data_IF_566110670303
#
_entry.id   IF_566110670303
#
_cell.length_a   1.000
_cell.length_b   1.000
_cell.length_c   1.000
_cell.angle_alpha   90.00
_cell.angle_beta   90.00
_cell.angle_gamma   90.00
#
_symmetry.space_group_name_H-M   'P 1'
#
loop_
_entity.id
_entity.type
_entity.pdbx_description
1 polymer ?
#
# COMPACT_ATOMS: atom_id res chain seq x y z
N UNK A 1 -24.03 -60.40 37.51
CA UNK A 1 -24.83 -60.64 36.71
C UNK A 1 -24.73 -59.09 35.73
N UNK A 2 -24.67 -59.09 33.92
CA UNK A 2 -23.70 -59.28 33.40
C UNK A 2 -23.39 -58.29 32.39
N UNK A 3 -22.49 -58.38 31.76
CA UNK A 3 -22.37 -57.76 30.03
C UNK A 3 -22.96 -58.37 29.06
N UNK A 4 -22.65 -58.56 27.80
CA UNK A 4 -21.22 -57.91 27.09
C UNK A 4 -21.59 -57.04 25.91
N UNK A 5 -20.97 -56.46 25.06
CA UNK A 5 -20.14 -57.39 24.12
C UNK A 5 -20.13 -55.77 22.95
N UNK A 6 -19.27 -55.55 22.03
CA UNK A 6 -18.43 -56.09 21.80
C UNK A 6 -17.21 -55.21 21.06
N UNK A 7 -15.54 -55.95 21.01
CA UNK A 7 -15.00 -55.01 20.11
C UNK A 7 -14.97 -54.92 18.40
N UNK A 8 -13.76 -55.22 17.93
CA UNK A 8 -13.25 -53.55 17.78
C UNK A 8 -13.34 -54.21 15.64
N UNK A 9 -11.78 -53.39 14.97
CA UNK A 9 -11.45 -53.83 13.94
C UNK A 9 -11.90 -52.94 12.23
N UNK A 10 -11.35 -52.90 10.89
CA UNK A 10 -9.67 -52.79 11.26
C UNK A 10 -9.63 -52.02 9.75
N UNK A 11 -8.35 -51.54 9.79
CA UNK A 11 -7.66 -51.59 7.97
C UNK A 11 -7.39 -52.77 7.36
N UNK A 12 -7.65 -52.74 5.82
CA UNK A 12 -6.39 -52.29 5.15
C UNK A 12 -7.66 -52.35 3.54
N UNK A 13 -6.68 -53.08 2.33
CA UNK A 13 -6.45 -51.51 1.12
C UNK A 13 -6.86 -52.10 0.11
N UNK A 14 -5.94 -51.37 -0.94
CA UNK A 14 -5.93 -51.56 -2.19
C UNK A 14 -6.81 -51.46 -3.31
N UNK A 15 -6.38 -51.32 -4.66
CA UNK A 15 -6.51 -51.60 -6.16
C UNK A 15 -8.16 -51.46 -6.71
N UNK A 16 -7.92 -50.66 -7.59
CA UNK A 16 -8.34 -51.28 -8.99
C UNK A 16 -9.33 -50.49 -10.26
N UNK A 17 -8.57 -50.46 -11.74
CA UNK A 17 -9.38 -49.81 -12.34
C UNK A 17 -10.10 -49.16 -13.11
N UNK A 18 -9.71 -48.91 -13.42
CA UNK A 18 -10.61 -48.27 -15.44
C UNK A 18 -11.48 -49.19 -15.75
N UNK A 19 -12.41 -48.86 -16.84
CA UNK A 19 -12.30 -48.94 -18.26
C UNK A 19 -13.54 -47.30 -18.86
N UNK A 20 -12.51 -46.63 -19.92
CA UNK A 20 -12.74 -47.33 -21.56
C UNK A 20 -13.91 -47.62 -22.02
N UNK A 21 -14.15 -47.48 -23.40
CA UNK A 21 -14.93 -47.41 -24.38
C UNK A 21 -16.24 -46.52 -24.37
N UNK A 22 -15.78 -45.77 -26.00
CA UNK A 22 -16.05 -46.36 -27.24
C UNK A 22 -15.41 -45.16 -28.20
N UNK A 23 -14.28 -45.61 -28.69
CA UNK A 23 -14.09 -46.34 -30.25
C UNK A 23 -15.27 -45.76 -31.32
N UNK A 24 -14.81 -45.20 -32.17
CA UNK A 24 -14.66 -45.67 -33.95
C UNK A 24 -13.44 -44.94 -34.16
N UNK A 25 -12.38 -45.70 -34.56
CA UNK A 25 -12.18 -46.49 -36.21
C UNK A 25 -11.62 -45.28 -37.16
N UNK A 26 -10.39 -45.72 -37.49
CA UNK A 26 -9.35 -46.36 -38.91
C UNK A 26 -9.87 -46.00 -40.06
N UNK A 27 -9.15 -45.43 -40.65
CA UNK A 27 -7.54 -46.60 -41.06
C UNK A 27 -6.77 -46.19 -41.76
N UNK A 28 -5.14 -45.96 -41.81
CA UNK A 28 -4.52 -46.70 -42.44
C UNK A 28 -3.62 -45.57 -43.63
N UNK A 29 -2.63 -45.56 -44.13
CA UNK A 29 -2.28 -45.77 -45.71
C UNK A 29 -0.72 -45.23 -45.62
N UNK A 30 0.21 -45.79 -45.76
CA UNK A 30 1.54 -44.90 -45.90
C UNK A 30 2.05 -45.93 -47.05
N UNK A 31 2.54 -45.32 -47.81
CA UNK A 31 3.50 -45.46 -48.70
C UNK A 31 3.84 -46.56 -50.01
N UNK A 32 4.06 -46.92 -51.47
CA UNK A 32 5.54 -46.36 -51.64
C UNK A 32 5.71 -45.68 -53.10
N UNK A 33 7.18 -45.85 -52.96
CA UNK A 33 7.86 -44.71 -53.83
C UNK A 33 8.05 -45.59 -55.30
N UNK A 34 8.09 -44.73 -56.77
CA UNK A 34 8.59 -45.83 -57.68
C UNK A 34 8.82 -44.34 -58.91
N UNK A 35 10.36 -44.63 -59.05
CA UNK A 35 11.37 -44.01 -59.96
C UNK A 35 11.38 -45.28 -61.13
N UNK A 36 11.45 -44.98 -62.66
CA UNK A 36 12.48 -44.37 -63.09
C UNK A 36 12.38 -43.51 -64.51
N UNK A 37 13.54 -43.33 -65.21
CA UNK A 37 13.93 -42.80 -66.60
C UNK A 37 12.95 -41.81 -66.99
N UNK A 38 13.52 -40.42 -67.96
CA UNK A 38 14.78 -40.62 -68.47
C UNK A 38 14.20 -39.90 -69.84
N UNK A 39 15.21 -39.35 -70.57
CA UNK A 39 15.60 -38.75 -71.98
C UNK A 39 14.91 -37.62 -72.20
N UNK A 40 16.28 -36.23 -72.58
CA UNK A 40 16.12 -35.43 -73.26
C UNK A 40 15.50 -35.08 -73.86
N UNK A 41 15.56 -33.48 -74.03
CA UNK A 41 14.51 -32.52 -75.24
C UNK A 41 14.24 -31.06 -74.58
N UNK A 42 15.68 -30.64 -75.44
CA UNK A 42 15.88 -28.82 -75.79
C UNK A 42 16.18 -28.88 -77.03
N UNK A 43 16.00 -27.70 -77.87
CA UNK A 43 14.94 -26.43 -77.57
C UNK A 43 13.80 -26.24 -78.31
N UNK A 44 13.09 -25.42 -78.31
CA UNK A 44 12.57 -25.35 -79.73
C UNK A 44 12.00 -23.52 -79.70
N UNK A 45 12.63 -23.01 -80.19
CA UNK A 45 12.75 -20.90 -79.84
C UNK A 45 11.68 -20.91 -80.46
N UNK A 46 10.67 -20.24 -80.43
CA UNK A 46 9.44 -19.47 -80.33
C UNK A 46 9.33 -18.24 -80.18
N UNK A 47 8.95 -16.90 -80.64
CA UNK A 47 9.07 -16.20 -80.72
C UNK A 47 8.48 -14.64 -79.53
N UNK A 48 9.37 -14.20 -79.95
CA UNK A 48 9.50 -12.65 -79.11
C UNK A 48 8.43 -11.99 -79.50
N UNK A 49 7.16 -11.70 -79.34
CA UNK A 49 6.25 -11.00 -79.42
C UNK A 49 6.15 -10.02 -78.85
N UNK A 50 6.75 -9.14 -79.43
CA UNK A 50 7.13 -7.00 -78.41
C UNK A 50 5.48 -7.41 -77.89
N UNK A 51 5.78 -7.15 -76.83
CA UNK A 51 4.46 -6.36 -75.90
C UNK A 51 4.10 -4.94 -75.96
N UNK A 52 3.53 -5.15 -76.59
CA UNK A 52 2.50 -3.20 -76.45
C UNK A 52 2.71 -2.41 -75.47
N UNK A 53 3.41 -1.67 -74.96
CA UNK A 53 3.44 -1.13 -73.81
C UNK A 53 1.89 -0.34 -73.44
N UNK A 54 1.49 -0.78 -72.54
CA UNK A 54 0.27 0.18 -72.02
C UNK A 54 0.33 0.93 -71.21
N UNK A 55 -0.15 2.32 -72.11
CA UNK A 55 0.42 3.44 -71.14
C UNK A 55 -0.40 3.94 -70.08
N UNK A 56 -0.62 3.07 -68.60
CA UNK A 56 -1.39 2.67 -67.74
C UNK A 56 -1.04 2.29 -66.37
N UNK A 57 0.20 1.88 -66.24
CA UNK A 57 1.00 1.37 -64.95
C UNK A 57 1.61 2.74 -64.31
N UNK A 58 0.83 3.72 -63.78
CA UNK A 58 1.08 4.54 -62.59
C UNK A 58 2.02 3.53 -61.87
N UNK A 59 3.06 4.36 -61.17
CA UNK A 59 4.03 3.22 -60.26
C UNK A 59 3.22 2.29 -59.39
N UNK A 60 3.84 1.34 -59.15
CA UNK A 60 2.94 0.27 -58.10
C UNK A 60 2.94 1.21 -56.97
N UNK A 61 2.02 1.28 -56.11
CA UNK A 61 1.41 1.46 -54.60
C UNK A 61 1.69 0.76 -54.24
N UNK A 62 3.58 1.13 -53.33
CA UNK A 62 4.13 0.18 -52.17
C UNK A 62 2.95 0.56 -51.43
N UNK A 63 2.49 -0.65 -51.11
CA UNK A 63 1.74 -0.87 -49.72
C UNK A 63 2.60 -0.31 -48.57
N UNK A 64 2.35 0.42 -48.01
CA UNK A 64 3.13 0.83 -46.79
C UNK A 64 2.99 0.18 -45.64
N UNK A 65 3.52 -0.53 -45.89
CA UNK A 65 3.44 -1.30 -44.35
C UNK A 65 3.41 -0.76 -43.37
N UNK A 66 2.77 -1.01 -42.43
CA UNK A 66 2.76 0.15 -41.26
C UNK A 66 4.18 -0.17 -40.43
N UNK A 67 4.92 -1.39 -40.44
CA UNK A 67 6.72 -1.71 -40.65
C UNK A 67 6.87 -0.44 -40.35
N UNK A 68 7.42 0.02 -41.60
CA UNK A 68 8.07 1.05 -42.34
C UNK A 68 7.78 2.57 -41.42
N UNK A 69 6.99 3.04 -40.54
CA UNK A 69 6.33 3.98 -39.85
C UNK A 69 6.92 3.63 -38.63
N UNK A 70 7.06 2.68 -38.37
CA UNK A 70 7.77 1.95 -36.43
C UNK A 70 8.79 1.76 -36.31
N UNK A 71 9.50 1.40 -37.56
CA UNK A 71 10.82 1.52 -37.59
C UNK A 71 11.98 2.03 -36.77
N UNK A 72 11.60 3.56 -36.40
CA UNK A 72 12.33 4.30 -35.51
C UNK A 72 12.04 3.83 -34.08
N UNK A 73 11.36 2.51 -33.75
CA UNK A 73 11.18 1.94 -32.42
C UNK A 73 12.39 1.23 -31.44
N UNK A 74 13.18 0.96 -33.12
CA UNK A 74 14.16 0.11 -33.26
C UNK A 74 15.51 0.74 -32.80
N UNK A 75 15.45 2.25 -33.03
CA UNK A 75 17.00 2.88 -33.07
C UNK A 75 17.25 2.89 -31.50
N UNK A 76 18.92 2.98 -31.19
CA UNK A 76 19.30 3.14 -29.86
C UNK A 76 18.40 3.55 -29.00
N UNK A 77 18.06 5.09 -29.33
CA UNK A 77 17.44 6.36 -28.25
C UNK A 77 16.35 5.28 -28.62
N UNK A 78 15.29 4.94 -29.02
CA UNK A 78 13.94 4.76 -28.87
C UNK A 78 13.88 3.29 -28.00
N UNK A 79 15.30 2.17 -28.05
CA UNK A 79 15.66 1.32 -27.33
C UNK A 79 15.59 1.49 -25.80
N UNK A 80 16.52 2.88 -25.56
CA UNK A 80 16.58 3.15 -24.26
C UNK A 80 15.16 3.59 -23.70
N UNK A 81 14.55 4.52 -24.46
CA UNK A 81 13.02 4.57 -23.65
C UNK A 81 11.94 3.96 -23.57
N UNK A 82 11.97 2.94 -24.52
CA UNK A 82 11.20 1.54 -24.35
C UNK A 82 11.74 0.97 -23.17
N UNK A 83 12.90 0.57 -22.97
CA UNK A 83 13.55 -0.14 -21.67
C UNK A 83 13.38 0.78 -20.49
N UNK A 84 13.24 2.04 -20.37
CA UNK A 84 13.20 2.79 -19.36
C UNK A 84 11.51 2.67 -18.73
N UNK A 85 10.61 2.70 -19.80
CA UNK A 85 9.49 3.16 -19.56
C UNK A 85 8.51 1.52 -19.00
N UNK A 86 9.30 0.06 -19.82
CA UNK A 86 9.01 -1.25 -19.44
C UNK A 86 9.55 -1.51 -18.10
N UNK A 87 10.42 -1.27 -17.33
CA UNK A 87 10.89 -0.96 -15.99
C UNK A 87 10.34 0.19 -15.36
N UNK A 88 9.93 1.26 -15.43
CA UNK A 88 9.47 2.39 -14.86
C UNK A 88 7.57 1.86 -14.43
N UNK A 89 7.27 1.74 -15.11
CA UNK A 89 5.61 1.24 -15.03
C UNK A 89 5.41 0.07 -13.55
N UNK A 90 6.30 -0.91 -14.00
CA UNK A 90 5.77 -2.12 -12.87
C UNK A 90 6.46 -1.54 -11.73
N UNK A 91 7.55 -0.82 -11.89
CA UNK A 91 7.98 -0.29 -10.48
C UNK A 91 7.59 0.76 -9.35
N UNK A 92 6.95 1.56 -10.19
CA UNK A 92 5.54 2.71 -9.83
C UNK A 92 4.64 1.70 -9.32
N UNK A 93 4.04 0.99 -9.84
CA UNK A 93 3.09 0.38 -9.52
C UNK A 93 2.96 -0.58 -8.52
N UNK A 94 4.52 -1.31 -8.43
CA UNK A 94 4.55 -2.07 -7.18
C UNK A 94 4.73 -1.38 -6.08
N UNK A 95 5.88 -0.08 -6.05
CA UNK A 95 5.53 0.64 -5.08
C UNK A 95 4.28 1.16 -4.43
N UNK A 96 3.60 1.87 -5.35
CA UNK A 96 1.84 2.20 -5.02
C UNK A 96 1.20 0.91 -4.37
N UNK A 97 1.33 -0.34 -5.22
CA UNK A 97 0.63 -1.56 -4.59
C UNK A 97 1.07 -1.96 -3.00
N UNK A 98 2.85 -1.63 -2.67
CA UNK A 98 3.32 -1.80 -1.59
C UNK A 98 2.40 -1.04 -0.66
N UNK A 99 2.88 0.12 -0.86
CA UNK A 99 2.18 1.37 0.05
C UNK A 99 0.69 0.94 -0.03
N UNK A 100 -0.25 0.80 -0.63
CA UNK A 100 -1.21 0.48 -0.54
C UNK A 100 -1.51 -1.10 0.67
N UNK A 101 -1.12 -1.85 -0.12
CA UNK A 101 -1.10 -3.28 1.10
C UNK A 101 -0.10 -2.82 2.49
N UNK A 102 0.50 -2.34 2.64
CA UNK A 102 0.62 -1.95 3.91
C UNK A 102 -0.29 -0.99 5.05
N UNK A 103 -1.00 -0.33 3.75
CA UNK A 103 -2.06 0.87 4.26
C UNK A 103 -3.51 -0.50 4.75
N UNK A 104 -3.52 -0.95 3.95
CA UNK A 104 -5.01 -1.63 4.07
C UNK A 104 -4.87 -3.37 5.40
N UNK A 105 -3.96 -3.96 5.71
CA UNK A 105 -2.89 -4.28 6.51
C UNK A 105 -3.53 -3.87 7.97
N UNK A 106 -3.36 -2.39 8.09
CA UNK A 106 -3.21 -1.96 8.97
C UNK A 106 -4.60 -1.13 9.58
N UNK A 107 -5.80 -1.24 8.22
CA UNK A 107 -6.92 -0.80 8.09
C UNK A 107 -8.36 -2.30 8.87
N UNK A 108 -7.71 -3.23 8.04
CA UNK A 108 -8.59 -4.61 8.58
C UNK A 108 -8.02 -4.65 9.52
N UNK A 109 -6.60 -5.20 10.24
CA UNK A 109 -6.17 -4.78 11.52
C UNK A 109 -7.51 -4.09 12.36
N UNK A 110 -7.56 -2.88 12.25
CA UNK A 110 -8.68 -1.66 13.39
C UNK A 110 -9.59 -2.67 12.93
N UNK A 111 -10.50 -2.71 11.79
CA UNK A 111 -11.88 -2.88 12.19
C UNK A 111 -12.03 -4.28 12.73
N UNK A 112 -11.42 -5.30 12.71
CA UNK A 112 -11.16 -6.49 13.60
C UNK A 112 -10.70 -6.24 15.12
N UNK A 113 -10.30 -5.61 15.10
CA UNK A 113 -9.79 -5.43 16.73
C UNK A 113 -10.71 -3.94 17.69
N UNK A 114 -11.41 -3.73 16.68
CA UNK A 114 -12.37 -2.66 17.42
C UNK A 114 -13.98 -3.20 17.17
N UNK A 115 -13.60 -4.28 16.57
CA UNK A 115 -15.27 -4.94 16.63
C UNK A 115 -15.37 -6.40 17.43
N UNK A 116 -13.85 -6.75 17.78
CA UNK A 116 -13.04 -7.58 18.59
C UNK A 116 -13.34 -6.73 20.09
N UNK A 117 -12.68 -5.83 20.26
CA UNK A 117 -12.72 -4.98 21.51
C UNK A 117 -14.60 -5.00 22.09
N UNK A 118 -15.22 -4.41 21.17
CA UNK A 118 -16.92 -4.30 20.88
C UNK A 118 -17.49 -5.05 21.69
N UNK A 119 -17.13 -6.26 20.62
CA UNK A 119 -17.93 -7.75 20.95
C UNK A 119 -17.74 -8.34 22.26
N UNK A 120 -15.92 -8.01 22.42
CA UNK A 120 -15.67 -8.81 23.93
C UNK A 120 -15.68 -8.34 24.80
N UNK A 121 -16.56 -6.87 24.80
CA UNK A 121 -17.42 -6.55 26.17
C UNK A 121 -18.52 -7.50 26.66
N UNK A 122 -18.65 -8.90 26.02
CA UNK A 122 -19.24 -9.79 26.33
C UNK A 122 -18.52 -10.63 26.85
N UNK A 123 -17.23 -10.88 26.62
CA UNK A 123 -16.59 -12.48 27.23
C UNK A 123 -16.13 -12.20 28.87
N UNK A 124 -16.28 -13.35 29.41
CA UNK A 124 -15.65 -13.58 30.80
C UNK A 124 -14.86 -13.10 31.30
N UNK A 125 -14.40 -12.59 32.26
CA UNK A 125 -13.46 -11.23 32.80
C UNK A 125 -12.46 -12.61 33.17
N UNK A 126 -11.21 -12.55 33.30
CA UNK A 126 -10.36 -13.25 33.84
C UNK A 126 -9.07 -12.52 34.39
N UNK A 127 -8.33 -13.17 35.39
CA UNK A 127 -7.52 -12.66 36.46
C UNK A 127 -6.07 -11.59 35.79
N UNK A 128 -5.85 -10.51 35.83
CA UNK A 128 -4.90 -10.29 35.36
C UNK A 128 -3.70 -10.59 35.11
N UNK A 129 -3.38 -11.37 36.03
CA UNK A 129 -1.90 -12.52 35.73
C UNK A 129 -2.20 -13.69 34.64
N UNK A 130 -3.47 -13.59 34.58
CA UNK A 130 -3.48 -14.87 33.10
C UNK A 130 -3.20 -13.99 32.07
N UNK A 131 -3.40 -12.27 31.67
CA UNK A 131 -3.65 -11.78 30.50
C UNK A 131 -2.64 -11.38 29.99
N UNK A 132 -1.11 -11.09 31.02
CA UNK A 132 0.20 -10.29 30.49
C UNK A 132 0.80 -11.86 30.02
N UNK A 133 2.45 -10.80 29.59
CA UNK A 133 1.86 -9.56 28.82
C UNK A 133 0.67 -9.40 27.79
N UNK A 134 0.53 -8.30 27.25
CA UNK A 134 -0.32 -7.44 26.78
C UNK A 134 -0.06 -7.96 25.11
N UNK A 135 -0.92 -8.24 24.94
CA UNK A 135 -0.51 -8.46 23.18
C UNK A 135 -1.70 -8.09 22.07
N UNK A 136 -1.96 -8.23 20.97
CA UNK A 136 -3.07 -8.13 20.08
C UNK A 136 -3.77 -8.67 20.78
N UNK A 137 -3.77 -9.89 21.11
CA UNK A 137 -5.19 -10.81 21.34
C UNK A 137 -6.05 -10.92 22.75
N UNK A 138 -5.07 -10.34 23.59
CA UNK A 138 -5.47 -10.05 25.30
C UNK A 138 -5.44 -8.57 25.43
N UNK A 139 -5.72 -7.34 24.16
CA UNK A 139 -5.69 -6.36 24.25
C UNK A 139 -7.35 -6.16 24.48
N UNK A 140 -7.89 -5.25 24.60
CA UNK A 140 -9.68 -5.17 24.24
C UNK A 140 -10.57 -6.28 25.64
N UNK A 141 -9.69 -7.56 26.16
CA UNK A 141 -10.20 -8.37 26.94
C UNK A 141 -10.51 -7.81 28.49
N UNK A 142 -11.33 -8.59 28.81
CA UNK A 142 -11.88 -7.94 30.22
C UNK A 142 -11.29 -8.61 31.34
N UNK A 143 -10.54 -8.16 31.55
CA UNK A 143 -9.93 -8.54 33.17
C UNK A 143 -10.09 -8.06 34.46
N UNK A 144 -10.02 -9.08 35.67
CA UNK A 144 -10.60 -8.49 36.53
C UNK A 144 -9.17 -8.58 37.96
N UNK A 145 -8.90 -7.33 38.43
CA UNK A 145 -7.69 -7.53 39.50
C UNK A 145 -8.52 -6.28 40.81
N UNK A 146 -7.81 -6.90 42.03
CA UNK A 146 -7.99 -6.52 43.10
C UNK A 146 -6.87 -5.83 43.73
N UNK A 147 -7.57 -4.69 44.50
CA UNK A 147 -6.27 -3.80 45.75
C UNK A 147 -6.75 -2.87 45.65
N UNK A 148 -5.86 -1.92 46.43
CA UNK A 148 -6.32 -0.69 46.92
C UNK A 148 -5.89 0.94 45.85
N UNK A 149 -6.93 1.54 45.84
CA UNK A 149 -6.32 2.71 44.38
C UNK A 149 -5.39 3.59 45.30
N UNK A 150 -4.69 4.19 45.01
CA UNK A 150 -3.00 4.82 45.57
C UNK A 150 -3.46 6.57 44.92
N UNK A 151 -2.29 7.17 44.24
CA UNK A 151 -2.16 8.08 43.25
C UNK A 151 -3.20 7.96 42.50
N UNK A 152 -4.01 9.58 42.28
CA UNK A 152 -4.75 9.82 40.87
C UNK A 152 -3.82 10.46 39.76
N UNK A 153 -4.12 10.61 39.17
CA UNK A 153 -3.88 11.48 37.73
C UNK A 153 -4.77 11.71 36.60
N UNK A 154 -4.67 12.95 36.06
CA UNK A 154 -5.39 13.41 35.16
C UNK A 154 -5.07 13.24 33.39
N UNK A 155 -5.42 12.40 32.91
CA UNK A 155 -4.49 12.70 31.60
C UNK A 155 -5.64 13.49 30.16
N UNK A 156 -4.83 14.97 30.20
CA UNK A 156 -5.86 15.64 29.01
C UNK A 156 -5.71 14.99 27.90
N UNK A 157 -6.30 15.82 26.64
CA UNK A 157 -6.75 15.50 25.29
C UNK A 157 -7.34 14.68 25.17
N UNK A 158 -8.18 14.29 26.01
CA UNK A 158 -9.05 12.64 25.76
C UNK A 158 -10.07 13.08 25.08
N UNK A 159 -10.98 12.64 23.88
CA UNK A 159 -12.01 12.89 23.34
C UNK A 159 -12.90 12.00 23.58
N UNK A 160 -14.10 11.90 23.78
CA UNK A 160 -15.37 11.14 24.26
C UNK A 160 -16.53 12.02 23.87
N UNK A 161 -17.02 11.05 22.70
CA UNK A 161 -18.55 11.59 21.88
C UNK A 161 -18.23 12.49 21.46
N UNK A 162 -17.48 13.11 20.67
CA UNK A 162 -17.22 14.37 19.95
C UNK A 162 -16.67 15.60 21.03
N UNK A 163 -16.20 15.42 22.15
CA UNK A 163 -16.30 16.03 23.39
C UNK A 163 -14.99 16.16 23.85
N UNK A 164 -14.25 17.06 23.87
CA UNK A 164 -13.04 17.34 24.57
C UNK A 164 -12.84 17.25 26.10
N UNK A 165 -12.42 16.39 26.67
CA UNK A 165 -11.96 15.89 28.24
C UNK A 165 -10.42 15.56 28.46
N UNK A 166 -10.72 14.68 29.84
CA UNK A 166 -9.41 14.24 30.51
C UNK A 166 -9.92 12.41 30.59
N UNK A 167 -8.86 12.05 31.09
CA UNK A 167 -9.37 10.50 31.81
C UNK A 167 -8.98 10.90 33.39
N UNK A 168 -9.87 10.46 34.17
CA UNK A 168 -9.53 10.30 35.62
C UNK A 168 -8.70 8.61 35.67
N UNK A 169 -7.24 8.99 35.60
CA UNK A 169 -6.02 7.89 36.57
C UNK A 169 -6.47 7.46 37.55
N UNK A 170 -6.33 5.94 37.99
CA UNK A 170 -6.00 5.84 39.51
C UNK A 170 -4.91 4.66 39.68
N UNK A 171 -3.57 4.89 40.09
CA UNK A 171 -3.50 3.64 40.56
C UNK A 171 -3.80 2.92 41.48
N UNK A 172 -4.26 1.41 40.89
CA UNK A 172 -4.66 0.27 42.19
C UNK A 172 -3.54 -0.44 42.40
N UNK A 173 -2.64 -0.72 43.70
CA UNK A 173 -2.13 -1.13 44.19
C UNK A 173 -2.55 -2.51 44.53
N UNK A 174 -1.87 -3.32 43.91
CA UNK A 174 -2.61 -5.11 43.71
C UNK A 174 -1.87 -5.42 44.94
N UNK A 175 -2.00 -6.99 44.88
CA UNK A 175 -0.97 -7.63 46.50
C UNK A 175 -0.12 -8.01 45.72
N UNK A 176 0.18 -8.37 44.66
CA UNK A 176 1.27 -8.45 43.98
C UNK A 176 2.43 -7.43 43.99
N UNK A 177 2.15 -6.42 44.74
CA UNK A 177 3.26 -5.03 44.85
C UNK A 177 3.85 -4.19 43.66
N UNK A 178 3.03 -4.39 42.86
CA UNK A 178 2.53 -3.43 41.57
C UNK A 178 1.71 -2.89 41.79
N UNK A 179 1.41 -1.85 41.01
CA UNK A 179 0.80 -0.43 40.96
C UNK A 179 -0.05 -0.90 39.39
N UNK A 180 -1.05 -1.13 39.18
CA UNK A 180 -1.99 -1.11 38.22
C UNK A 180 -2.80 0.23 37.73
N UNK A 181 -2.14 1.16 36.68
CA UNK A 181 -3.12 1.98 35.87
C UNK A 181 -4.34 1.54 35.45
N UNK A 182 -5.33 2.52 36.63
CA UNK A 182 -6.79 2.46 35.65
C UNK A 182 -7.63 3.47 35.86
N UNK A 183 -8.31 3.46 34.47
CA UNK A 183 -8.91 4.81 33.93
C UNK A 183 -10.26 3.84 34.73
N UNK A 184 -10.62 5.10 35.71
CA UNK A 184 -12.01 5.28 36.57
C UNK A 184 -12.97 6.04 35.79
N UNK A 185 -12.53 6.75 34.61
CA UNK A 185 -13.98 7.53 33.67
C UNK A 185 -13.08 8.42 33.14
N UNK A 186 -13.72 9.65 32.46
CA UNK A 186 -13.80 10.16 31.57
C UNK A 186 -14.69 11.58 32.11
N UNK A 187 -14.12 13.06 32.44
CA UNK A 187 -15.02 14.11 32.25
C UNK A 187 -14.52 15.01 31.48
N UNK A 188 -15.14 16.38 30.68
CA UNK A 188 -15.52 16.86 29.71
C UNK A 188 -14.66 18.05 30.31
N UNK A 189 -13.77 18.82 29.36
CA UNK A 189 -12.99 20.04 29.39
C UNK A 189 -11.75 19.99 29.59
N UNK A 190 -11.13 20.96 30.28
CA UNK A 190 -10.04 21.11 31.12
C UNK A 190 -9.46 20.23 32.01
N UNK A 191 -8.69 19.31 32.56
CA UNK A 191 -8.26 18.53 33.21
C UNK A 191 -7.88 19.83 34.70
N UNK A 192 -8.47 18.84 35.50
CA UNK A 192 -9.13 19.79 36.62
C UNK A 192 -9.05 18.89 37.73
N UNK A 193 -8.05 18.75 39.23
CA UNK A 193 -8.15 18.03 40.23
C UNK A 193 -9.48 18.16 40.71
N UNK A 194 -9.60 19.04 40.93
CA UNK A 194 -11.35 19.78 41.79
C UNK A 194 -11.99 19.10 41.37
N UNK A 195 -12.29 18.59 40.03
CA UNK A 195 -13.55 18.68 39.65
C UNK A 195 -12.88 16.75 39.19
N UNK A 196 -12.16 15.93 39.15
CA UNK A 196 -12.01 14.84 39.77
C UNK A 196 -12.39 14.31 40.65
N UNK A 197 -13.83 13.51 40.61
CA UNK A 197 -14.17 12.76 42.31
C UNK A 197 -12.76 11.76 42.49
N UNK A 198 -12.87 11.48 43.72
CA UNK A 198 -11.76 11.25 44.94
C UNK A 198 -11.95 9.21 44.26
N UNK A 199 -11.05 8.29 44.41
CA UNK A 199 -11.50 7.06 44.36
C UNK A 199 -11.92 6.51 45.69
N UNK A 200 -12.93 5.52 45.53
CA UNK A 200 -13.60 4.64 46.35
C UNK A 200 -12.03 4.32 47.46
N UNK A 201 -12.16 4.47 49.10
CA UNK A 201 -11.18 3.76 50.07
C UNK A 201 -11.79 2.63 50.30
N UNK A 202 -10.60 1.92 50.83
CA UNK A 202 -10.49 0.34 50.68
C UNK A 202 -10.04 -0.43 49.95
N UNK A 203 -10.35 -1.54 49.97
CA UNK A 203 -9.82 -2.57 48.71
C UNK A 203 -11.28 -2.62 48.03
N UNK A 204 -10.79 -2.64 46.97
CA UNK A 204 -11.82 -2.53 45.76
C UNK A 204 -11.27 -3.75 44.73
N UNK A 205 -12.51 -4.53 44.00
CA UNK A 205 -12.26 -5.22 43.13
C UNK A 205 -12.57 -4.70 41.66
N UNK A 206 -12.00 -4.38 40.88
CA UNK A 206 -12.08 -3.52 39.54
C UNK A 206 -12.45 -4.68 38.45
N UNK A 207 -13.08 -4.56 37.30
CA UNK A 207 -13.33 -5.08 36.27
C UNK A 207 -13.62 -4.31 34.46
N UNK A 208 -12.73 -4.44 33.88
CA UNK A 208 -12.56 -3.77 32.87
C UNK A 208 -11.64 -4.25 31.64
N UNK A 209 -11.48 -3.50 30.52
CA UNK A 209 -10.66 -3.89 29.46
C UNK A 209 -9.58 -3.62 29.92
N UNK A 210 -8.83 -4.66 28.96
CA UNK A 210 -7.00 -4.83 29.54
C UNK A 210 -6.82 -3.77 27.86
N UNK A 211 -5.46 -2.95 28.16
CA UNK A 211 -5.03 -1.85 27.22
C UNK A 211 -3.52 -2.38 27.36
N UNK A 212 -3.07 -2.36 25.87
CA UNK A 212 -1.53 -1.81 25.95
C UNK A 212 -1.16 -0.55 26.70
N UNK A 213 0.30 -0.54 27.53
CA UNK A 213 0.69 0.41 27.44
C UNK A 213 1.27 1.93 26.54
N UNK A 214 0.75 2.97 26.66
CA UNK A 214 0.91 3.84 25.20
C UNK A 214 2.09 4.23 24.84
N UNK A 215 2.06 4.86 23.79
CA UNK A 215 3.42 5.71 22.86
C UNK A 215 3.08 6.96 23.36
N UNK A 216 4.00 7.79 24.13
CA UNK A 216 4.09 9.34 24.21
C UNK A 216 3.85 9.82 22.65
N UNK A 217 3.44 10.92 22.95
CA UNK A 217 2.93 11.92 21.74
C UNK A 217 2.01 11.66 20.21
N UNK A 218 1.14 9.96 20.51
CA UNK A 218 0.62 9.76 19.84
C UNK A 218 -1.17 9.93 20.27
N UNK A 219 -0.58 10.46 21.54
CA UNK A 219 -2.73 10.31 21.88
C UNK A 219 -2.95 12.05 22.27
N UNK A 220 -2.56 12.44 21.23
CA UNK A 220 -3.17 14.12 21.09
C UNK A 220 -2.95 15.35 22.03
N UNK A 221 -2.47 14.42 23.65
CA UNK A 221 -1.46 15.21 24.82
C UNK A 221 -0.25 15.86 24.05
N UNK A 222 -0.33 17.10 23.64
CA UNK A 222 0.79 17.75 23.44
C UNK A 222 2.39 17.35 23.70
N UNK A 223 2.96 16.40 23.68
CA UNK A 223 4.86 16.11 24.41
C UNK A 223 5.40 17.66 24.30
N UNK A 224 5.00 18.81 24.23
CA UNK A 224 5.93 19.90 23.75
C UNK A 224 6.00 20.23 25.18
N UNK A 225 5.40 20.12 25.77
CA UNK A 225 5.51 21.42 26.95
C UNK A 225 4.80 20.12 28.74
N UNK A 226 6.06 20.36 29.79
CA UNK A 226 5.98 20.34 30.76
C UNK A 226 4.30 20.03 31.34
N UNK A 227 3.33 19.12 31.62
CA UNK A 227 2.37 19.02 32.25
C UNK A 227 2.16 19.59 33.95
N UNK A 228 1.24 20.08 34.06
CA UNK A 228 1.05 20.49 35.45
C UNK A 228 0.82 19.48 36.62
N UNK A 229 1.48 19.67 37.63
CA UNK A 229 1.87 18.26 38.65
C UNK A 229 0.52 17.68 38.79
N UNK A 230 0.10 16.28 39.03
CA UNK A 230 -0.44 15.22 38.82
C UNK A 230 -1.27 15.21 37.64
N UNK A 231 -1.00 15.64 36.48
CA UNK A 231 -1.26 15.63 35.04
C UNK A 231 -0.24 14.10 34.44
N UNK A 232 -0.38 13.53 33.04
CA UNK A 232 0.41 12.69 32.38
C UNK A 232 0.21 12.69 30.83
N UNK A 233 0.88 12.66 30.14
CA UNK A 233 0.31 12.72 28.53
C UNK A 233 0.54 11.60 27.96
N UNK A 234 0.63 10.24 28.70
CA UNK A 234 0.30 9.02 28.22
C UNK A 234 0.21 8.02 29.38
N UNK A 235 -0.87 6.89 29.04
CA UNK A 235 -0.72 5.69 30.25
C UNK A 235 0.12 4.87 29.81
N UNK A 236 1.57 5.00 30.24
CA UNK A 236 2.76 4.26 30.14
C UNK A 236 3.72 4.10 31.59
N UNK A 237 4.11 2.16 31.10
CA UNK A 237 5.46 1.79 32.57
C UNK A 237 6.41 3.62 32.38
N UNK A 238 6.69 3.90 31.29
CA UNK A 238 7.91 4.43 30.70
C UNK A 238 7.35 5.69 31.39
N UNK A 239 6.38 6.74 30.95
CA UNK A 239 5.97 7.78 31.65
C UNK A 239 6.00 7.77 33.14
N UNK A 240 4.80 6.63 33.37
CA UNK A 240 4.34 6.78 34.88
C UNK A 240 5.35 6.82 35.53
N UNK A 241 6.68 5.89 35.71
CA UNK A 241 7.78 5.78 36.46
C UNK A 241 8.48 6.69 36.85
N UNK A 242 8.35 7.98 36.04
CA UNK A 242 9.31 9.33 36.68
C UNK A 242 7.95 10.46 37.80
N UNK A 243 6.50 9.20 37.52
CA UNK A 243 5.89 10.62 37.87
C UNK A 243 5.07 9.65 39.84
N UNK A 244 5.75 8.80 39.66
CA UNK A 244 5.30 7.75 40.95
C UNK A 244 6.40 6.88 41.37
N UNK A 245 6.57 6.67 42.87
CA UNK A 245 7.36 5.68 43.24
C UNK A 245 6.85 4.19 42.90
N UNK A 246 5.92 3.52 42.75
CA UNK A 246 5.58 2.42 42.74
C UNK A 246 5.61 1.81 41.46
N UNK A 247 6.30 0.35 41.75
CA UNK A 247 6.47 -0.80 40.39
C UNK A 247 5.13 -0.38 39.36
N UNK A 248 4.97 -0.68 38.49
CA UNK A 248 4.22 -0.53 37.48
C UNK A 248 4.23 -1.58 36.76
N UNK A 249 2.88 -2.11 36.15
CA UNK A 249 2.69 -3.22 35.40
C UNK A 249 2.89 -2.48 34.17
N UNK A 250 3.11 -3.07 32.93
CA UNK A 250 3.15 -2.41 31.94
C UNK A 250 1.72 -2.93 31.09
N UNK A 251 0.64 -2.47 31.60
CA UNK A 251 -0.41 -2.52 30.67
C UNK A 251 -1.58 -0.88 31.94
N UNK A 252 -2.63 -1.26 31.43
CA UNK A 252 -3.16 -0.36 31.95
C UNK A 252 -5.14 -0.75 31.60
N UNK A 253 -6.03 -0.68 32.46
CA UNK A 253 -7.25 -1.02 32.37
C UNK A 253 -8.50 0.17 32.29
N UNK A 254 -9.75 0.04 31.07
CA UNK A 254 -10.28 0.61 31.00
C UNK A 254 -11.93 0.30 32.19
N UNK A 255 -12.44 0.85 33.16
CA UNK A 255 -13.23 0.41 33.85
C UNK A 255 -14.89 0.27 32.88
N UNK A 256 -15.23 -1.02 33.01
CA UNK A 256 -16.60 -1.36 32.13
C UNK A 256 -17.90 -0.32 32.45
N UNK A 257 -17.92 -0.25 33.44
CA UNK A 257 -18.28 1.24 34.37
C UNK A 257 -17.57 2.04 34.79
N UNK A 258 -17.57 3.22 34.56
CA UNK A 258 -17.07 4.64 35.39
C UNK A 258 -17.80 4.78 36.45
N UNK A 259 -16.90 4.88 37.66
CA UNK A 259 -17.45 5.43 39.33
C UNK A 259 -17.88 6.62 38.67
N UNK A 260 -18.52 7.34 39.87
CA UNK A 260 -19.79 7.89 39.90
C UNK A 260 -19.27 9.33 39.47
N UNK A 261 -20.31 10.07 38.26
CA UNK A 261 -20.22 11.30 38.25
C UNK A 261 -18.92 11.62 37.27
N UNK A 262 -18.54 10.12 36.35
CA UNK A 262 -17.89 10.17 35.24
C UNK A 262 -18.37 9.77 33.73
N UNK A 263 -18.15 9.65 33.05
CA UNK A 263 -18.00 8.66 31.55
C UNK A 263 -17.93 7.50 31.21
N UNK A 264 -18.39 6.29 31.13
CA UNK A 264 -17.18 4.88 30.58
C UNK A 264 -16.34 5.38 29.88
N UNK A 265 -15.27 4.90 29.47
CA UNK A 265 -14.45 5.36 28.71
C UNK A 265 -14.03 3.94 27.54
N UNK A 266 -14.90 4.06 26.65
CA UNK A 266 -14.30 2.02 26.00
C UNK A 266 -12.86 2.28 25.76
N UNK A 267 -13.04 0.87 25.09
CA UNK A 267 -11.66 0.04 25.46
C UNK A 267 -11.47 0.57 23.62
N UNK A 268 -9.65 1.00 23.76
CA UNK A 268 -9.23 1.71 22.55
C UNK A 268 -8.70 0.63 21.94
N UNK A 269 -8.44 0.28 20.37
CA UNK A 269 -7.84 -0.06 19.68
C UNK A 269 -6.45 -0.27 20.13
N UNK A 270 -5.70 -1.01 20.33
CA UNK A 270 -4.21 -1.43 20.03
C UNK A 270 -3.41 -0.30 19.13
N UNK A 271 -2.26 0.17 19.42
CA UNK A 271 -2.12 1.58 18.81
C UNK A 271 -1.63 1.28 17.65
N UNK A 272 -1.28 1.89 16.38
CA UNK A 272 -0.95 1.13 14.72
C UNK A 272 -1.81 0.80 13.78
N UNK A 273 -3.19 1.38 14.29
CA UNK A 273 -4.62 1.09 14.04
C UNK A 273 -5.39 2.29 13.46
N UNK A 274 -4.84 3.47 14.01
CA UNK A 274 -5.41 4.70 13.36
C UNK A 274 -6.14 5.25 11.51
N UNK A 275 -6.97 5.60 10.97
CA UNK A 275 -7.07 5.82 10.16
C UNK A 275 -6.99 7.81 10.45
N UNK A 276 -5.46 8.25 10.81
CA UNK A 276 -5.08 9.41 10.94
C UNK A 276 -4.93 10.42 9.32
N UNK A 277 -5.16 11.66 10.49
CA UNK A 277 -5.01 13.10 8.84
C UNK A 277 -3.05 12.53 8.66
N UNK A 278 -2.47 11.96 9.11
CA UNK A 278 -1.45 11.40 8.62
C UNK A 278 -1.53 9.31 7.81
N UNK A 279 -2.89 9.41 7.66
CA UNK A 279 -2.41 8.06 6.84
C UNK A 279 -3.37 8.83 5.80
N UNK A 280 -3.95 9.43 5.36
CA UNK A 280 -4.04 10.70 4.45
C UNK A 280 -2.57 11.32 3.86
N UNK A 281 -2.18 12.03 4.89
CA UNK A 281 -0.27 12.12 3.87
C UNK A 281 0.13 11.26 3.61
N UNK A 282 0.67 9.77 4.06
CA UNK A 282 0.48 8.58 3.06
C UNK A 282 -0.18 8.64 1.88
N UNK A 283 -1.18 8.33 1.95
CA UNK A 283 -2.37 8.39 0.64
C UNK A 283 -1.95 9.12 -0.32
N UNK A 284 -1.84 10.31 0.03
CA UNK A 284 -0.68 11.19 -1.46
C UNK A 284 0.41 11.41 -1.68
N UNK A 285 1.10 10.01 -1.35
CA UNK A 285 2.26 9.54 -1.59
C UNK A 285 2.22 8.38 -2.42
N UNK A 286 1.06 7.25 -1.94
CA UNK A 286 0.18 6.75 -2.73
C UNK A 286 0.27 6.66 -4.26
N UNK A 287 -1.13 8.03 -4.09
CA UNK A 287 -1.11 8.74 -5.41
C UNK A 287 -0.25 9.15 -6.06
N UNK A 288 1.05 10.11 -5.62
CA UNK A 288 1.75 9.99 -6.44
C UNK A 288 2.65 8.98 -7.26
N UNK A 289 2.77 7.89 -6.96
CA UNK A 289 3.07 6.54 -7.44
C UNK A 289 2.49 6.38 -8.83
N UNK A 290 1.06 6.39 -8.71
CA UNK A 290 0.52 6.61 -9.85
C UNK A 290 0.14 7.60 -11.12
N UNK A 291 0.29 8.91 -10.10
CA UNK A 291 0.62 9.96 -11.14
C UNK A 291 1.71 10.01 -11.76
N UNK A 292 2.76 9.50 -11.53
CA UNK A 292 4.62 8.94 -12.38
C UNK A 292 4.20 7.79 -13.05
N UNK A 293 3.53 6.71 -12.59
CA UNK A 293 2.87 5.91 -13.79
C UNK A 293 2.29 6.36 -14.89
N UNK A 294 0.87 6.81 -15.07
CA UNK A 294 0.37 7.71 -15.96
C UNK A 294 1.37 9.16 -16.53
N UNK A 295 1.89 9.66 -16.31
CA UNK A 295 2.76 10.57 -16.40
C UNK A 295 3.99 9.94 -17.41
N UNK A 296 4.69 8.95 -17.05
CA UNK A 296 5.31 8.24 -17.65
C UNK A 296 4.22 7.48 -19.14
N UNK A 297 3.70 7.16 -19.21
CA UNK A 297 2.76 6.63 -20.11
C UNK A 297 2.50 8.05 -21.14
N UNK A 298 2.10 9.02 -20.54
CA UNK A 298 1.74 10.24 -21.15
C UNK A 298 2.85 10.51 -22.29
N UNK A 299 3.93 10.70 -21.09
CA UNK A 299 5.71 11.52 -22.30
C UNK A 299 5.85 10.30 -23.04
N UNK A 300 5.79 9.05 -22.59
CA UNK A 300 6.21 7.86 -24.04
C UNK A 300 5.15 8.37 -25.21
N UNK A 301 3.65 8.26 -25.10
CA UNK A 301 2.93 8.71 -26.35
C UNK A 301 3.14 10.25 -26.59
N UNK A 302 3.58 10.84 -26.03
CA UNK A 302 3.85 12.00 -26.61
C UNK A 302 5.21 12.44 -27.74
N UNK A 303 5.98 11.62 -27.18
CA UNK A 303 7.28 11.34 -28.25
C UNK A 303 7.14 10.43 -29.14
N UNK A 304 6.33 9.73 -29.33
CA UNK A 304 5.71 8.67 -29.98
C UNK A 304 5.02 9.22 -31.26
N UNK A 305 3.79 10.09 -30.62
CA UNK A 305 3.13 11.37 -31.44
C UNK A 305 3.96 12.18 -32.42
N UNK A 306 4.53 12.64 -31.41
CA UNK A 306 5.95 13.87 -32.57
C UNK A 306 6.61 13.15 -33.04
N UNK A 307 7.16 12.23 -32.83
CA UNK A 307 7.84 11.25 -33.95
C UNK A 307 6.91 10.60 -35.08
N UNK A 308 5.96 10.32 -34.83
CA UNK A 308 5.06 9.75 -36.30
C UNK A 308 4.43 10.85 -37.11
N UNK A 309 4.76 12.41 -36.29
CA UNK A 309 4.21 13.76 -36.76
C UNK A 309 5.08 14.05 -37.81
N UNK A 310 6.72 14.20 -37.10
CA UNK A 310 7.65 14.59 -37.69
C UNK A 310 8.09 13.45 -38.97
N UNK A 311 8.00 12.19 -38.63
CA UNK A 311 8.04 11.16 -39.92
C UNK A 311 7.16 11.41 -40.79
N UNK A 312 5.65 11.92 -40.57
CA UNK A 312 4.57 12.29 -42.02
C UNK A 312 5.50 13.46 -42.32
N UNK A 313 5.49 14.23 -42.20
CA UNK A 313 5.99 15.60 -42.42
C UNK A 313 7.46 15.78 -43.17
N UNK A 314 8.03 14.64 -42.76
CA UNK A 314 9.55 14.10 -43.68
C UNK A 314 8.91 13.47 -45.33
N UNK A 315 7.82 12.84 -44.90
CA UNK A 315 7.39 12.04 -45.80
C UNK A 315 7.01 12.59 -46.72
N UNK A 316 6.53 13.66 -46.41
CA UNK A 316 5.37 15.14 -47.39
C UNK A 316 5.82 15.88 -47.38
N UNK A 317 7.45 16.28 -47.14
CA UNK A 317 8.59 17.25 -47.95
C UNK A 317 8.14 18.46 -47.06
N UNK A 318 7.30 18.14 -45.95
CA UNK A 318 7.23 19.34 -45.19
C UNK A 318 7.82 19.84 -44.15
N UNK A 319 9.45 19.30 -43.86
CA UNK A 319 10.37 19.41 -42.97
C UNK A 319 10.81 21.05 -43.53
N UNK A 320 10.97 21.95 -42.31
CA UNK A 320 11.69 23.29 -42.38
C UNK A 320 12.94 22.91 -42.65
N UNK A 321 13.99 23.46 -44.24
CA UNK A 321 14.95 23.40 -44.19
C UNK A 321 15.56 24.05 -43.39
N UNK A 322 16.55 23.76 -41.95
CA UNK A 322 17.27 24.01 -40.94
C UNK A 322 18.38 24.64 -41.87
N UNK A 323 18.82 24.24 -43.28
CA UNK A 323 20.07 24.69 -43.65
C UNK A 323 19.77 26.06 -44.26
N UNK A 324 18.28 26.46 -44.52
CA UNK A 324 18.13 27.90 -44.99
C UNK A 324 18.23 29.30 -44.03
N UNK A 325 17.85 28.53 -43.23
CA UNK A 325 17.88 29.12 -41.55
C UNK A 325 19.06 29.75 -40.98
N UNK A 326 20.47 29.18 -41.47
CA UNK A 326 21.90 29.18 -40.74
C UNK A 326 22.63 30.00 -42.22
N UNK A 327 22.33 29.23 -43.63
CA UNK A 327 22.85 30.27 -44.33
C UNK A 327 22.40 31.93 -44.42
N UNK A 328 21.00 32.22 -44.17
CA UNK A 328 20.37 33.37 -43.89
C UNK A 328 20.88 34.38 -42.66
N UNK A 329 21.68 33.34 -41.46
CA UNK A 329 22.36 33.80 -40.60
C UNK A 329 23.76 34.11 -40.78
N UNK A 330 24.58 33.19 -41.65
CA UNK A 330 25.23 33.68 -41.61
C UNK A 330 26.17 34.77 -42.56
N UNK A 331 25.05 35.00 -43.86
CA UNK A 331 25.09 35.97 -44.58
C UNK A 331 24.58 37.37 -44.00
N UNK A 332 23.63 37.54 -43.10
CA UNK A 332 23.67 38.68 -42.53
C UNK A 332 25.24 38.91 -41.07
N UNK A 333 25.69 37.86 -40.74
CA UNK A 333 27.13 38.16 -40.18
C UNK A 333 28.08 38.70 -41.27
N UNK A 334 28.17 38.31 -42.35
CA UNK A 334 29.31 38.77 -43.45
C UNK A 334 29.03 40.01 -43.85
N UNK A 335 27.78 40.58 -44.24
CA UNK A 335 27.81 41.96 -44.46
C UNK A 335 27.98 42.82 -43.49
N UNK A 336 27.98 42.58 -42.18
CA UNK A 336 28.10 43.33 -41.00
C UNK A 336 30.00 43.92 -40.47
N UNK A 337 30.76 42.74 -40.76
CA UNK A 337 32.04 42.45 -41.00
C UNK A 337 32.77 42.87 -42.13
N UNK A 338 31.95 43.22 -42.85
CA UNK A 338 32.66 44.08 -44.64
C UNK A 338 33.27 45.18 -44.73
N UNK A 339 33.01 45.73 -43.27
CA UNK A 339 33.37 47.33 -43.85
C UNK A 339 34.09 47.60 -42.46
N UNK A 340 35.64 47.34 -42.54
CA UNK A 340 36.49 48.10 -41.87
C UNK A 340 36.71 49.92 -42.55
N UNK A 341 36.47 50.71 -41.88
CA UNK A 341 36.91 52.25 -41.91
C UNK A 341 37.77 52.22 -42.89
N UNK A 342 37.84 53.12 -43.61
CA UNK A 342 38.96 54.16 -44.37
C UNK A 342 39.52 54.68 -43.31
N UNK A 343 40.67 55.22 -43.48
CA UNK A 343 41.39 56.35 -42.77
C UNK A 343 41.87 57.62 -43.50
N UNK A 344 41.52 58.56 -42.45
CA UNK A 344 41.93 59.93 -43.07
C UNK A 344 42.82 60.37 -43.28
N UNK A 345 43.20 61.37 -44.46
CA UNK A 345 44.24 62.05 -45.03
C UNK A 345 43.82 63.77 -45.32
N UNK A 346 44.59 64.84 -43.94
CA UNK A 346 44.75 66.12 -44.54
C UNK A 346 43.93 67.27 -45.21
#
# INVERSE_FOLDING_TARGET
MPGPTGSPLAVPPACGQLPDHTRRARATGACPAARPGGRTGTPARVGRRARVADPGAGPPHRSRTVEGVYRFLLTPRWWGINVFVLLAIPFCVFMGSWQLSRFEGRVQDHRAATEQAASDGHGTARPLDTMLPVDKSTSGRRVTASGRYGRQLLVPGRELDGKNGFYVLTLLRTDAGRSLPVVRGWLPGAADAGKAPAAPSGEVTVTGALQASETPGDNGAGAQGGLPAGQTAAISSATLVNLVPDRLYDAWVTLDRADAGMKAVPATAPEGTGLDLKAFQNLGYTGEWFVFAGFVVFMWFRLLRREVEFQRDAALGLVPDQEQEQDGEREREGEEQGNPSAPTAV
#
